data_IF_283205810225
#
_entry.id   IF_283205810225
#
_cell.length_a   1.000
_cell.length_b   1.000
_cell.length_c   1.000
_cell.angle_alpha   90.00
_cell.angle_beta   90.00
_cell.angle_gamma   90.00
#
_symmetry.space_group_name_H-M   'P 1'
#
loop_
_entity.id
_entity.type
_entity.pdbx_description
1 polymer ?
#
# COMPACT_ATOMS: atom_id res chain seq x y z
N UNK A 1 -9.42 6.30 -8.65
CA UNK A 1 -8.78 7.07 -7.93
C UNK A 1 -7.66 7.75 -9.07
N UNK A 2 -6.74 8.73 -8.36
CA UNK A 2 -5.82 9.07 -8.92
C UNK A 2 -4.30 8.35 -8.32
N UNK A 3 -3.57 7.77 -9.20
CA UNK A 3 -2.43 7.52 -8.49
C UNK A 3 -0.97 7.83 -9.11
N UNK A 4 -0.41 8.44 -8.58
CA UNK A 4 1.23 8.98 -9.28
C UNK A 4 2.29 7.59 -9.37
N UNK A 5 2.46 7.64 -10.82
CA UNK A 5 3.56 6.63 -11.10
C UNK A 5 4.99 7.60 -11.44
N UNK A 6 5.55 7.06 -9.80
CA UNK A 6 6.89 7.65 -9.37
C UNK A 6 8.12 7.44 -10.89
N UNK A 7 7.75 6.12 -11.70
CA UNK A 7 8.62 5.76 -12.61
C UNK A 7 8.67 6.36 -13.42
N UNK A 8 7.39 6.49 -14.09
CA UNK A 8 6.91 7.14 -15.86
C UNK A 8 6.68 8.44 -15.45
N UNK A 9 6.67 9.31 -14.23
CA UNK A 9 5.98 10.60 -13.78
C UNK A 9 4.88 11.12 -14.36
N UNK A 10 3.82 10.15 -14.38
CA UNK A 10 2.68 10.64 -14.86
C UNK A 10 1.53 9.78 -14.05
N UNK A 11 0.23 10.64 -14.27
CA UNK A 11 -0.70 10.58 -13.27
C UNK A 11 -1.99 9.20 -14.04
N UNK A 12 -2.20 7.87 -13.07
CA UNK A 12 -2.70 7.14 -13.80
C UNK A 12 -4.37 7.51 -12.90
N UNK A 13 -5.46 6.85 -13.58
CA UNK A 13 -6.86 6.85 -12.99
C UNK A 13 -7.05 5.18 -13.31
N UNK A 14 -7.01 4.74 -11.74
CA UNK A 14 -7.16 3.39 -11.66
C UNK A 14 -7.94 2.91 -10.32
N UNK A 15 -8.31 2.11 -10.47
CA UNK A 15 -9.44 1.60 -9.22
C UNK A 15 -8.58 0.72 -8.47
N UNK A 16 -9.30 -0.28 -7.65
CA UNK A 16 -8.84 -1.24 -6.80
C UNK A 16 -7.82 -2.18 -6.95
N UNK A 17 -8.98 -2.99 -8.30
CA UNK A 17 -8.27 -4.21 -8.79
C UNK A 17 -7.51 -3.71 -9.48
N UNK A 18 -6.92 -2.62 -10.21
CA UNK A 18 -5.75 -2.24 -11.29
C UNK A 18 -4.73 -1.76 -10.33
N UNK A 19 -4.97 -1.70 -9.06
CA UNK A 19 -3.70 -1.58 -7.85
C UNK A 19 -3.60 -3.05 -7.49
N UNK A 20 -3.73 -3.60 -7.59
CA UNK A 20 -4.16 -5.21 -7.02
C UNK A 20 -3.21 -5.96 -8.37
N UNK A 21 -3.49 -5.62 -9.46
CA UNK A 21 -2.85 -5.99 -11.08
C UNK A 21 -1.75 -5.51 -11.19
N UNK A 22 -1.32 -3.99 -10.78
CA UNK A 22 -0.15 -3.61 -10.90
C UNK A 22 1.14 -4.10 -9.81
N UNK A 23 0.57 -4.48 -8.50
CA UNK A 23 0.94 -5.70 -7.15
C UNK A 23 1.09 -6.80 -8.14
N UNK A 24 1.22 -7.51 -8.81
CA UNK A 24 1.23 -8.63 -9.14
C UNK A 24 1.63 -8.58 -10.42
N UNK A 25 1.74 -7.50 -10.78
CA UNK A 25 3.09 -6.97 -12.19
C UNK A 25 4.67 -6.49 -11.50
N UNK A 26 4.25 -6.81 -10.36
CA UNK A 26 5.95 -6.47 -9.64
C UNK A 26 6.17 -5.46 -9.43
N UNK A 27 4.88 -4.50 -9.23
CA UNK A 27 4.93 -2.93 -9.18
C UNK A 27 4.70 -2.69 -6.94
N UNK A 28 5.22 -2.10 -6.99
CA UNK A 28 4.79 -0.95 -5.55
C UNK A 28 3.53 -0.34 -5.36
N UNK A 29 2.89 -0.63 -4.63
CA UNK A 29 2.02 0.69 -4.74
C UNK A 29 1.81 0.99 -3.07
N UNK A 30 2.45 2.35 -2.89
CA UNK A 30 2.05 3.02 -1.93
C UNK A 30 0.99 4.05 -1.54
N UNK A 31 0.44 3.96 -0.07
CA UNK A 31 -0.90 4.49 0.61
C UNK A 31 -0.36 5.60 1.38
N UNK A 32 0.12 6.42 0.87
CA UNK A 32 -0.12 7.99 1.72
C UNK A 32 -0.95 8.22 2.66
N UNK A 33 -1.14 7.63 4.08
CA UNK A 33 -2.44 8.01 4.60
C UNK A 33 -2.60 9.75 4.90
N UNK A 34 -4.38 10.11 4.91
CA UNK A 34 -4.07 11.44 5.41
C UNK A 34 -4.22 11.62 7.22
N UNK A 35 -4.02 10.60 8.18
CA UNK A 35 -3.88 10.30 9.48
C UNK A 35 -3.09 9.54 9.50
N UNK A 36 -2.01 9.66 10.82
CA UNK A 36 -1.54 8.57 11.38
C UNK A 36 -2.39 7.38 11.88
N UNK A 37 -2.13 6.00 11.09
CA UNK A 37 -2.85 5.06 12.29
C UNK A 37 -1.86 4.56 13.32
N UNK A 38 -2.62 3.66 13.82
CA UNK A 38 -2.14 2.94 15.13
C UNK A 38 -2.88 1.70 15.08
N UNK A 39 -2.38 0.34 15.08
CA UNK A 39 -2.81 -0.83 15.44
C UNK A 39 -3.45 -1.13 16.80
N UNK A 40 -4.40 -1.80 16.56
CA UNK A 40 -4.98 -2.03 17.58
C UNK A 40 -4.33 -2.08 19.04
N UNK A 41 -3.24 -2.71 19.09
CA UNK A 41 -2.62 -2.96 20.60
C UNK A 41 -1.67 -2.21 20.86
N UNK A 42 -1.71 -0.84 20.14
CA UNK A 42 -0.81 -0.37 20.45
C UNK A 42 0.80 -0.12 19.95
N UNK A 43 1.30 -0.76 19.36
CA UNK A 43 2.32 -1.12 19.65
C UNK A 43 3.01 -0.58 18.56
N UNK A 44 2.19 -0.10 17.02
CA UNK A 44 2.46 -0.27 15.84
C UNK A 44 1.85 1.71 15.31
N UNK A 45 2.48 2.20 14.51
CA UNK A 45 1.69 3.60 14.46
C UNK A 45 2.88 4.12 12.89
N UNK A 46 1.87 3.61 11.98
CA UNK A 46 2.30 4.73 10.61
C UNK A 46 1.48 5.93 9.64
N UNK A 47 1.93 6.32 8.99
CA UNK A 47 1.73 7.02 7.71
C UNK A 47 1.78 7.04 6.42
N UNK A 48 2.43 5.67 6.20
CA UNK A 48 2.89 5.45 4.97
C UNK A 48 2.74 3.74 4.73
N UNK A 49 1.55 3.21 4.23
CA UNK A 49 1.50 1.43 3.72
C UNK A 49 2.40 1.02 2.00
N UNK A 50 3.14 0.47 2.30
CA UNK A 50 3.86 -0.32 0.94
C UNK A 50 3.49 -1.54 0.62
N UNK A 51 2.70 -1.49 -0.33
CA UNK A 51 1.83 -2.92 -0.50
C UNK A 51 3.20 -3.46 -1.76
N UNK A 52 2.99 -4.52 -1.73
CA UNK A 52 3.79 -4.89 -3.13
C UNK A 52 3.34 -7.12 -2.98
N UNK A 53 3.56 -7.66 -4.00
CA UNK A 53 3.42 -9.28 -4.32
C UNK A 53 4.90 -9.36 -3.86
N UNK A 54 4.88 -10.71 -3.52
CA UNK A 54 6.14 -11.92 -3.48
C UNK A 54 5.91 -12.84 -4.39
N UNK A 55 5.18 -13.34 -4.63
CA UNK A 55 5.19 -14.42 -5.42
C UNK A 55 3.51 -14.79 -6.42
N UNK A 56 3.43 -13.36 -6.56
CA UNK A 56 1.92 -13.54 -7.38
C UNK A 56 0.93 -14.20 -5.93
N UNK A 57 1.07 -14.30 -5.00
CA UNK A 57 -0.22 -15.18 -4.26
C UNK A 57 -0.41 -14.52 -3.07
N UNK A 58 0.91 -14.02 -2.68
CA UNK A 58 1.08 -13.39 -0.96
C UNK A 58 1.28 -11.97 -1.24
N UNK A 59 1.09 -10.99 -0.53
CA UNK A 59 1.25 -9.37 -0.69
C UNK A 59 1.60 -9.34 0.56
N UNK A 60 2.79 -8.20 0.57
CA UNK A 60 3.53 -7.86 1.87
C UNK A 60 3.12 -6.17 2.27
N UNK A 61 2.28 -5.88 3.26
CA UNK A 61 2.19 -4.33 3.63
C UNK A 61 3.43 -4.50 4.50
N UNK A 62 4.37 -3.18 4.11
CA UNK A 62 5.63 -3.05 5.07
C UNK A 62 4.88 -1.36 5.59
N UNK A 63 5.57 -0.32 6.74
CA UNK A 63 4.90 0.51 6.99
C UNK A 63 6.23 1.42 6.81
N UNK A 64 5.69 2.67 7.02
CA UNK A 64 6.72 4.13 6.87
C UNK A 64 5.59 5.10 8.41
N UNK A 65 6.75 5.62 9.26
CA UNK A 65 6.51 6.71 10.02
C UNK A 65 7.39 8.00 9.96
N UNK A 66 6.53 8.86 9.36
CA UNK A 66 7.57 10.10 9.44
C UNK A 66 8.58 10.24 8.56
N UNK A 67 8.05 9.45 7.17
CA UNK A 67 9.66 8.77 6.45
C UNK A 67 10.97 8.04 7.10
N UNK A 68 10.28 7.71 8.50
CA UNK A 68 11.21 6.26 8.29
C UNK A 68 10.74 4.90 8.09
N UNK A 69 11.14 4.29 7.95
CA UNK A 69 10.75 2.63 7.66
C UNK A 69 10.86 1.85 8.30
N UNK A 70 9.74 0.95 9.02
CA UNK A 70 9.83 0.47 9.76
C UNK A 70 10.10 -1.20 9.59
N UNK A 71 10.52 -1.66 10.95
CA UNK A 71 10.56 -3.00 10.54
C UNK A 71 9.18 -4.18 10.91
N UNK A 72 8.42 -3.92 11.36
CA UNK A 72 7.44 -4.79 10.97
C UNK A 72 6.77 -4.49 9.85
N UNK A 73 6.28 -5.85 9.28
CA UNK A 73 5.25 -6.36 7.96
C UNK A 73 4.29 -6.78 8.28
N UNK A 74 3.17 -7.22 7.30
CA UNK A 74 2.44 -8.63 7.62
C UNK A 74 2.14 -8.38 6.42
N UNK A 75 2.02 -10.08 6.38
CA UNK A 75 1.46 -10.58 4.91
C UNK A 75 0.12 -11.17 4.77
N UNK A 76 -0.44 -10.93 3.65
CA UNK A 76 -1.83 -11.04 3.27
C UNK A 76 -2.20 -12.34 2.01
N UNK A 77 -2.94 -12.99 1.91
CA UNK A 77 -3.27 -13.77 0.81
C UNK A 77 -4.77 -12.92 0.28
N UNK A 78 -4.72 -13.29 -0.95
CA UNK A 78 -6.21 -12.47 -1.80
C UNK A 78 -7.87 -12.74 -1.29
N UNK A 79 -7.35 -13.22 -0.39
CA UNK A 79 -8.89 -13.25 0.44
C UNK A 79 -8.89 -11.74 1.78
N UNK A 80 -7.65 -12.10 2.47
CA UNK A 80 -6.89 -10.81 3.14
C UNK A 80 -7.22 -9.22 2.72
N UNK A 81 -6.68 -9.46 1.68
CA UNK A 81 -6.58 -8.51 0.98
C UNK A 81 -8.08 -7.26 1.21
N UNK A 82 -9.17 -7.83 0.52
CA UNK A 82 -10.54 -7.50 0.99
C UNK A 82 -10.69 -6.55 2.49
N UNK A 83 -10.08 -7.34 3.27
CA UNK A 83 -10.40 -6.44 4.76
C UNK A 83 -9.70 -5.60 4.96
N UNK A 84 -8.23 -5.79 4.01
CA UNK A 84 -6.96 -4.81 4.68
C UNK A 84 -6.59 -3.99 3.56
N UNK A 85 -6.69 -3.55 2.14
CA UNK A 85 -6.10 -2.89 1.37
C UNK A 85 -7.82 -1.81 0.97
N UNK A 86 -7.74 -0.65 1.25
CA UNK A 86 -8.24 0.51 1.10
C UNK A 86 -7.72 1.64 0.73
N UNK A 87 -7.58 1.91 -0.62
CA UNK A 87 -6.53 3.03 -1.04
C UNK A 87 -7.18 4.24 -1.27
N UNK A 88 -8.82 3.71 -1.05
CA UNK A 88 -9.52 4.97 -1.32
C UNK A 88 -9.49 5.71 0.12
N UNK A 89 -9.02 5.00 1.18
CA UNK A 89 -8.85 5.83 2.36
C UNK A 89 -7.67 7.09 1.88
N UNK A 90 -6.73 6.25 1.27
CA UNK A 90 -5.39 7.18 1.44
C UNK A 90 -5.44 8.92 0.91
N UNK A 91 -4.52 9.95 1.61
CA UNK A 91 -4.40 10.59 0.97
C UNK A 91 -4.20 11.21 -0.53
N UNK A 92 -3.26 9.83 -1.00
CA UNK A 92 -2.48 9.95 -1.83
C UNK A 92 -1.73 8.43 -2.38
N UNK A 93 -1.78 7.80 -3.72
CA UNK A 93 -1.14 6.66 -3.81
C UNK A 93 0.27 6.93 -5.05
N UNK A 94 0.74 6.37 -4.88
CA UNK A 94 2.33 6.36 -5.40
C UNK A 94 2.43 4.80 -6.07
N UNK A 95 2.73 5.26 -7.17
CA UNK A 95 3.55 3.71 -7.72
C UNK A 95 4.81 3.96 -8.46
N UNK A 96 5.61 2.56 -8.26
CA UNK A 96 7.22 2.20 -8.06
C UNK A 96 7.33 0.95 -8.47
#
# INVERSE_FOLDING_TARGET
>A
MKAYDTIHKETLEVDRNGLVDLMLNNRQVDLILKEKKTDEDGYLTWDVEHWSTVDGRRFIRCYSLEGRVLRDSTAHNKYDLDNSFFPEQAKEIQIS
#
